data_IF_130986193500
#
_entry.id   IF_130986193500
#
_cell.length_a   1.000
_cell.length_b   1.000
_cell.length_c   1.000
_cell.angle_alpha   90.00
_cell.angle_beta   90.00
_cell.angle_gamma   90.00
#
_symmetry.space_group_name_H-M   'P 1'
#
loop_
_entity.id
_entity.type
_entity.pdbx_description
1 polymer ?
#
# COMPACT_ATOMS: atom_id res chain seq x y z
N UNK A 1 1.21 -24.75 -17.46
CA UNK A 1 2.58 -23.51 -17.08
C UNK A 1 2.08 -22.72 -15.99
N UNK A 2 0.58 -22.42 -15.48
CA UNK A 2 0.54 -21.48 -14.85
C UNK A 2 0.82 -21.71 -13.22
N UNK A 3 0.93 -22.49 -12.85
CA UNK A 3 1.24 -23.25 -11.74
C UNK A 3 2.89 -22.68 -11.01
N UNK A 4 3.33 -22.84 -11.79
CA UNK A 4 5.20 -22.41 -11.65
C UNK A 4 4.73 -20.40 -11.09
N UNK A 5 4.09 -19.60 -11.82
CA UNK A 5 3.92 -18.28 -11.87
C UNK A 5 3.09 -17.78 -10.37
N UNK A 6 2.13 -19.05 -10.70
CA UNK A 6 1.18 -18.57 -9.02
C UNK A 6 1.91 -18.89 -8.29
N UNK A 7 2.98 -20.12 -7.45
CA UNK A 7 3.80 -20.58 -6.21
C UNK A 7 4.97 -19.45 -6.34
N UNK A 8 5.37 -18.61 -7.51
CA UNK A 8 6.64 -18.05 -7.38
C UNK A 8 6.05 -16.24 -6.92
N UNK A 9 4.48 -15.78 -7.35
CA UNK A 9 4.07 -14.92 -6.36
C UNK A 9 3.72 -15.13 -5.17
N UNK A 10 3.21 -16.38 -4.68
CA UNK A 10 2.65 -16.73 -3.42
C UNK A 10 3.69 -16.62 -2.64
N UNK A 11 4.90 -16.59 -2.51
CA UNK A 11 6.49 -17.42 -2.45
C UNK A 11 6.36 -15.61 -1.82
N UNK A 12 6.82 -15.09 -3.19
CA UNK A 12 7.54 -14.11 -3.08
C UNK A 12 6.54 -12.79 -2.06
N UNK A 13 4.68 -12.79 -1.94
CA UNK A 13 4.37 -12.30 -1.27
C UNK A 13 4.87 -12.37 0.51
N UNK A 14 4.76 -14.17 0.62
CA UNK A 14 4.84 -14.62 1.84
C UNK A 14 6.06 -14.01 2.66
N UNK A 15 7.64 -13.72 1.80
CA UNK A 15 8.40 -13.62 2.46
C UNK A 15 8.96 -11.84 2.41
N UNK A 16 7.94 -11.42 1.70
CA UNK A 16 7.84 -9.70 1.35
C UNK A 16 6.85 -9.67 3.40
N UNK A 17 5.93 -9.98 3.16
CA UNK A 17 5.14 -10.00 4.59
C UNK A 17 6.19 -10.47 5.94
N UNK A 18 7.12 -11.50 5.30
CA UNK A 18 8.08 -12.14 6.89
C UNK A 18 8.68 -10.48 6.69
N UNK A 19 9.05 -10.31 5.99
CA UNK A 19 10.26 -9.03 5.97
C UNK A 19 9.66 -7.65 6.46
N UNK A 20 8.42 -7.43 5.89
CA UNK A 20 7.61 -6.28 6.47
C UNK A 20 7.12 -6.50 7.90
N UNK A 21 6.89 -7.58 8.35
CA UNK A 21 6.22 -7.99 9.63
C UNK A 21 7.63 -7.63 10.55
N UNK A 22 8.80 -8.42 9.90
CA UNK A 22 10.30 -8.10 11.10
C UNK A 22 10.61 -6.23 10.89
N UNK A 23 10.47 -5.78 10.13
CA UNK A 23 10.65 -4.55 10.08
C UNK A 23 9.67 -3.85 10.96
N UNK A 24 8.67 -3.78 10.58
CA UNK A 24 7.68 -3.43 11.72
C UNK A 24 7.72 -3.66 13.32
N UNK A 25 8.09 -4.87 13.41
CA UNK A 25 8.71 -5.16 14.92
C UNK A 25 9.73 -4.01 15.38
N UNK A 26 10.82 -4.14 14.07
CA UNK A 26 11.98 -3.52 14.94
C UNK A 26 11.79 -2.25 14.84
N UNK A 27 10.91 -1.40 14.08
CA UNK A 27 10.60 0.29 14.36
C UNK A 27 9.97 0.22 15.00
N UNK A 28 8.76 -0.17 15.93
CA UNK A 28 8.02 -0.45 16.89
C UNK A 28 9.18 -0.59 18.49
N UNK A 29 9.42 -1.73 18.15
CA UNK A 29 10.91 -1.47 19.11
C UNK A 29 12.37 -0.84 20.01
N UNK A 30 12.72 0.29 18.31
CA UNK A 30 13.48 0.68 18.62
C UNK A 30 12.94 2.00 18.74
N UNK A 31 11.71 2.35 18.51
CA UNK A 31 10.50 3.54 19.19
C UNK A 31 10.14 3.50 20.64
N UNK A 32 10.47 2.29 21.41
CA UNK A 32 9.78 1.77 22.26
C UNK A 32 8.35 2.23 22.48
N UNK A 33 8.20 1.87 21.19
CA UNK A 33 6.35 2.27 21.05
C UNK A 33 5.33 1.53 20.14
N UNK A 34 4.89 0.60 20.89
CA UNK A 34 4.22 -0.74 20.09
C UNK A 34 2.64 -0.06 19.09
N UNK A 35 2.66 1.12 19.34
CA UNK A 35 2.02 1.83 18.70
C UNK A 35 1.67 2.14 17.06
N UNK A 36 3.46 2.13 16.66
CA UNK A 36 4.13 2.66 15.73
C UNK A 36 4.20 0.91 14.68
N UNK A 37 3.72 -0.47 15.42
CA UNK A 37 3.44 -1.31 14.56
C UNK A 37 2.48 -1.31 13.48
N UNK A 38 1.51 -0.88 13.66
CA UNK A 38 0.12 -0.49 12.75
C UNK A 38 0.67 -0.12 11.71
N UNK A 39 0.92 1.35 11.93
CA UNK A 39 0.90 2.19 10.78
C UNK A 39 2.00 1.77 10.04
N UNK A 40 3.62 1.05 10.67
CA UNK A 40 4.52 0.49 9.63
C UNK A 40 4.04 -0.64 9.02
N UNK A 41 3.56 -1.42 9.24
CA UNK A 41 2.72 -2.22 8.47
C UNK A 41 1.89 -2.00 7.98
N UNK A 42 0.82 -0.64 7.67
CA UNK A 42 0.20 -0.47 6.57
C UNK A 42 1.09 -0.17 5.36
N UNK A 43 2.13 1.39 6.16
CA UNK A 43 3.56 1.33 5.59
C UNK A 43 4.31 0.52 4.31
N UNK A 44 4.58 -0.37 4.59
CA UNK A 44 5.17 -1.11 4.43
C UNK A 44 4.26 -2.44 3.22
N UNK A 45 2.98 -2.91 3.45
CA UNK A 45 2.41 -3.41 2.67
C UNK A 45 1.45 -2.74 1.61
N UNK A 46 1.53 -1.62 1.98
CA UNK A 46 1.01 -0.33 0.92
C UNK A 46 2.31 -0.39 -0.03
N UNK A 47 3.30 -0.21 0.24
CA UNK A 47 4.17 0.16 -1.26
C UNK A 47 4.64 -1.43 -1.77
N UNK A 48 4.22 -2.86 -1.00
CA UNK A 48 4.51 -3.79 -1.76
C UNK A 48 3.21 -3.81 -2.53
N UNK A 49 2.02 -3.95 -2.26
CA UNK A 49 0.90 -3.86 -3.60
C UNK A 49 1.11 -2.90 -4.24
N UNK A 50 1.53 -1.44 -4.14
CA UNK A 50 2.48 -0.66 -4.84
C UNK A 50 3.14 -1.43 -5.77
N UNK A 51 3.98 -1.91 -5.71
CA UNK A 51 5.13 -2.37 -6.01
C UNK A 51 5.05 -3.52 -7.47
N UNK A 52 3.72 -4.55 -6.97
CA UNK A 52 3.26 -5.29 -7.28
C UNK A 52 2.11 -4.86 -8.69
N UNK A 53 1.64 -4.05 -8.19
CA UNK A 53 0.48 -2.90 -9.15
C UNK A 53 0.97 -2.29 -10.17
N UNK A 54 2.17 -1.76 -9.79
CA UNK A 54 3.15 -1.15 -10.62
C UNK A 54 3.87 -2.28 -12.44
N UNK A 55 4.25 -3.12 -11.21
CA UNK A 55 5.23 -4.57 -12.45
C UNK A 55 3.84 -5.16 -13.18
N UNK A 56 2.59 -5.07 -12.66
CA UNK A 56 1.42 -5.69 -13.13
C UNK A 56 1.05 -4.74 -14.56
N UNK A 57 0.77 -3.24 -14.01
CA UNK A 57 0.49 -2.34 -15.22
C UNK A 57 1.43 -1.97 -16.30
N UNK A 58 2.71 -2.07 -16.00
CA UNK A 58 3.39 -1.89 -17.12
C UNK A 58 4.03 -3.11 -17.84
N UNK A 59 3.73 -4.17 -17.98
CA UNK A 59 3.81 -5.43 -18.65
C UNK A 59 2.56 -5.05 -20.24
N UNK A 60 2.66 -6.09 -21.42
CA UNK A 60 2.14 -5.52 -21.91
C UNK A 60 1.09 -7.21 -21.89
N UNK A 61 0.66 -7.12 -20.25
CA UNK A 61 0.00 -7.89 -20.01
C UNK A 61 -1.95 -7.68 -20.34
N UNK A 62 -2.49 -9.29 -20.33
CA UNK A 62 -3.93 -9.03 -20.96
C UNK A 62 -4.55 -8.09 -19.78
N UNK A 63 -5.77 -7.47 -20.92
CA UNK A 63 -6.67 -6.30 -19.86
C UNK A 63 -7.08 -7.06 -18.58
N UNK A 64 -7.07 -8.08 -18.23
CA UNK A 64 -7.81 -8.64 -17.05
C UNK A 64 -6.40 -8.39 -16.15
N UNK A 65 -4.95 -8.68 -16.12
CA UNK A 65 -3.86 -8.21 -15.35
C UNK A 65 -3.68 -6.87 -14.88
N UNK A 66 -4.22 -6.35 -16.45
CA UNK A 66 -3.88 -4.96 -15.97
C UNK A 66 -5.00 -4.13 -15.11
N UNK A 67 -6.22 -4.36 -15.38
CA UNK A 67 -7.29 -4.51 -13.72
C UNK A 67 -6.69 -4.84 -12.46
N UNK A 68 -6.14 -5.83 -12.65
CA UNK A 68 -6.14 -6.46 -10.79
C UNK A 68 -4.70 -5.44 -10.94
N UNK A 69 -3.84 -5.24 -11.37
CA UNK A 69 -2.60 -4.36 -10.93
C UNK A 69 -3.31 -3.11 -10.53
N UNK A 70 -3.92 -2.31 -11.29
CA UNK A 70 -4.60 -1.34 -10.96
C UNK A 70 -5.48 -1.34 -9.72
N UNK A 71 -5.97 -2.15 -9.30
CA UNK A 71 -6.81 -2.67 -8.25
C UNK A 71 -5.64 -2.41 -7.04
N UNK A 72 -4.74 -3.33 -7.09
CA UNK A 72 -3.37 -3.61 -5.99
C UNK A 72 -2.90 -2.22 -5.82
N UNK A 73 -2.32 -1.42 -6.95
CA UNK A 73 -2.15 0.42 -6.86
C UNK A 73 -3.21 0.93 -5.97
N UNK A 74 -4.36 0.94 -5.86
CA UNK A 74 -5.45 1.78 -5.64
C UNK A 74 -5.03 1.45 -3.96
N UNK A 75 -4.86 0.20 -3.77
CA UNK A 75 -5.37 -0.57 -2.21
C UNK A 75 -3.58 -0.30 -2.02
N UNK A 76 -2.90 -0.40 -2.14
CA UNK A 76 -1.07 0.18 -2.10
C UNK A 76 -1.16 1.79 -1.01
N UNK A 77 -1.63 2.25 -2.42
CA UNK A 77 -1.88 4.09 -2.08
C UNK A 77 -2.43 4.22 -0.86
N UNK A 78 -3.82 3.53 -0.91
CA UNK A 78 -4.74 3.44 0.19
C UNK A 78 -4.07 3.19 2.06
N UNK A 79 -3.20 2.28 1.81
CA UNK A 79 -2.54 1.91 2.85
C UNK A 79 -1.49 2.72 3.04
N UNK A 80 -0.72 3.14 2.11
CA UNK A 80 -0.03 4.30 2.76
C UNK A 80 -0.64 5.32 2.93
N UNK A 81 -1.56 6.14 2.49
CA UNK A 81 -2.39 6.99 2.49
C UNK A 81 -2.82 6.84 4.45
N UNK A 82 -3.18 6.07 4.61
CA UNK A 82 -3.31 5.50 6.39
C UNK A 82 -2.70 5.55 7.13
N UNK A 83 -1.85 4.72 7.19
CA UNK A 83 -0.46 4.72 7.55
C UNK A 83 0.54 5.81 7.60
N UNK A 84 0.22 7.29 6.65
CA UNK A 84 0.97 8.46 7.08
C UNK A 84 0.03 9.31 7.89
N UNK A 85 -1.06 9.10 7.49
CA UNK A 85 -2.37 9.94 8.30
C UNK A 85 -1.63 9.73 9.86
N UNK A 86 -1.89 8.14 10.19
CA UNK A 86 -1.22 7.80 11.75
C UNK A 86 -0.23 8.29 12.15
N UNK A 87 1.25 8.09 11.02
CA UNK A 87 2.37 8.79 11.48
C UNK A 87 2.47 9.85 12.03
N UNK A 88 1.66 11.02 11.29
CA UNK A 88 1.30 12.30 11.09
C UNK A 88 0.58 13.02 12.28
N UNK A 89 -0.20 12.23 12.44
CA UNK A 89 -1.23 12.41 13.39
C UNK A 89 -0.40 12.08 15.28
N UNK A 90 0.15 11.08 15.29
CA UNK A 90 1.24 10.57 16.08
C UNK A 90 2.11 12.00 16.34
N UNK A 91 2.78 12.17 15.16
CA UNK A 91 3.72 13.46 15.76
C UNK A 91 3.35 14.83 16.03
N UNK A 92 2.17 14.87 15.17
CA UNK A 92 1.64 16.31 15.05
C UNK A 92 -0.07 16.14 15.84
N UNK A 93 0.03 15.90 17.13
CA UNK A 93 -1.57 15.55 17.46
C UNK A 93 -2.37 17.34 17.28
N UNK A 94 -3.09 17.26 16.96
CA UNK A 94 -4.51 18.38 16.96
C UNK A 94 -4.33 18.73 14.91
N UNK A 95 -3.96 18.15 14.14
CA UNK A 95 -3.90 18.03 12.79
C UNK A 95 -4.80 17.52 12.10
N UNK A 96 -5.77 16.77 12.69
CA UNK A 96 -6.80 15.44 11.99
C UNK A 96 -7.58 16.05 11.28
N UNK A 97 -8.49 17.56 11.07
CA UNK A 97 -8.63 18.21 10.18
C UNK A 97 -8.36 18.42 8.71
N UNK A 98 -6.89 19.29 9.12
CA UNK A 98 -6.36 19.03 7.53
C UNK A 98 -5.99 17.87 7.13
N UNK A 99 -5.91 16.80 7.60
CA UNK A 99 -5.54 15.32 7.62
C UNK A 99 -6.64 14.66 7.16
N UNK A 100 -7.52 15.04 7.18
CA UNK A 100 -9.36 14.36 6.51
C UNK A 100 -8.92 15.03 5.17
N UNK A 101 -9.10 16.11 5.34
CA UNK A 101 -9.16 17.22 3.97
C UNK A 101 -7.82 17.08 3.05
N UNK A 102 -6.47 16.66 3.70
CA UNK A 102 -5.71 15.90 2.42
C UNK A 102 -6.23 14.53 2.05
N UNK A 103 -6.84 13.61 2.62
CA UNK A 103 -6.79 12.37 2.72
C UNK A 103 -8.20 12.49 1.41
N UNK A 104 -9.56 13.42 1.52
CA UNK A 104 -10.35 13.26 1.08
C UNK A 104 -9.47 13.65 -0.55
N UNK A 105 -9.14 14.82 -0.59
CA UNK A 105 -8.58 15.22 -1.90
C UNK A 105 -7.51 14.54 -2.46
N UNK A 106 -6.76 13.59 -1.69
CA UNK A 106 -5.94 12.30 -2.39
C UNK A 106 -7.33 11.13 -3.12
N UNK A 107 -8.40 10.85 -1.98
CA UNK A 107 -9.35 9.85 -2.52
C UNK A 107 -10.09 10.59 -4.09
N UNK A 108 -10.63 12.25 -3.80
CA UNK A 108 -11.01 12.55 -4.90
C UNK A 108 -9.85 12.38 -6.27
N UNK A 109 -8.70 12.34 -6.17
CA UNK A 109 -7.84 12.63 -7.41
C UNK A 109 -7.60 10.95 -7.42
N UNK A 110 -7.91 10.36 -6.46
CA UNK A 110 -7.59 8.92 -6.84
C UNK A 110 -8.98 7.82 -7.82
N UNK A 111 -10.04 8.76 -7.22
CA UNK A 111 -11.15 8.22 -7.77
C UNK A 111 -10.86 8.83 -9.53
N UNK A 112 -10.66 10.08 -9.61
CA UNK A 112 -10.44 10.24 -11.02
C UNK A 112 -9.49 9.93 -11.93
N UNK A 113 -8.00 9.41 -11.49
CA UNK A 113 -7.20 8.47 -12.04
C UNK A 113 -7.94 6.88 -12.41
N UNK A 114 -8.44 6.62 -11.59
CA UNK A 114 -9.32 5.13 -11.37
C UNK A 114 -10.08 5.24 -12.84
N UNK A 115 -11.32 6.16 -12.39
CA UNK A 115 -12.54 6.59 -13.69
C UNK A 115 -12.35 6.96 -14.91
N UNK A 116 -11.57 7.76 -14.90
CA UNK A 116 -11.29 8.35 -16.34
C UNK A 116 -10.76 7.96 -17.52
N UNK A 117 -9.53 6.94 -16.63
CA UNK A 117 -9.40 6.08 -18.04
C UNK A 117 -10.10 4.67 -18.65
N UNK A 118 -10.41 6.11 -19.43
CA UNK A 118 -11.54 5.79 -21.15
C UNK A 118 -10.95 4.21 -22.07
N UNK A 119 -12.24 3.28 -22.00
CA UNK A 119 -12.06 2.28 -23.36
C UNK A 119 -11.04 2.40 -24.03
#
# INVERSE_FOLDING_TARGET
>A
MNDRASITLTSLTASYMIIATAAAILIAWTSGDWTLFIPSMLLLGGVFALFIGFRQGAGTLSSRQRSDGMFLMFWGTLLMAFGTIWVVNYLYPGNAIFLLVAFLLWLGLAIVLFTMRKR
#
